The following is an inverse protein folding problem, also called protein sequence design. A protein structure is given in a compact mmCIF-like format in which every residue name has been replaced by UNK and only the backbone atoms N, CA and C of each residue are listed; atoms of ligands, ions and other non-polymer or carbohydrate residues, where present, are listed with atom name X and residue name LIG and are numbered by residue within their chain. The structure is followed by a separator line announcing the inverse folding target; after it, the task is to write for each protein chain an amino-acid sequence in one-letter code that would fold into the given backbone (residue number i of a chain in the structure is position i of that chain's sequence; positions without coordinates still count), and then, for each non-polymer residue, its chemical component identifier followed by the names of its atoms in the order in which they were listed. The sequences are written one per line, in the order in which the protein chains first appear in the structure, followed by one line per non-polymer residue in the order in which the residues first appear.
data_IF_064878943361
#
_entry.id   IF_064878943361
#
_cell.length_a   1.000
_cell.length_b   1.000
_cell.length_c   1.000
_cell.angle_alpha   90.00
_cell.angle_beta   90.00
_cell.angle_gamma   90.00
#
_symmetry.space_group_name_H-M   'P 1'
#
loop_
_entity.id
_entity.type
_entity.pdbx_description
1 polymer ?
#
# COMPACT_ATOMS: atom_id res chain seq x y z
N UNK A 1 -8.68 38.66 47.73
CA UNK A 1 -8.12 36.95 47.77
C UNK A 1 -9.11 36.11 46.02
N UNK A 2 -10.30 36.23 45.64
CA UNK A 2 -10.37 36.18 44.35
C UNK A 2 -9.40 36.18 42.94
N UNK A 3 -8.88 37.39 42.86
CA UNK A 3 -8.09 37.75 41.70
C UNK A 3 -6.48 37.25 41.97
N UNK A 4 -6.18 36.94 43.08
CA UNK A 4 -5.25 36.15 43.12
C UNK A 4 -5.41 34.57 42.82
N UNK A 5 -6.30 34.19 43.15
CA UNK A 5 -6.45 32.57 42.83
C UNK A 5 -6.24 32.01 40.91
N UNK A 6 -6.88 33.52 41.11
CA UNK A 6 -7.48 33.69 39.33
C UNK A 6 -6.33 33.54 38.66
N UNK A 7 -5.06 34.14 38.58
CA UNK A 7 -3.91 34.19 38.15
C UNK A 7 -3.17 33.38 38.55
N UNK A 8 -3.17 32.46 39.74
CA UNK A 8 -2.60 31.41 39.75
C UNK A 8 -2.67 29.82 39.18
N UNK A 9 -4.05 29.85 38.87
CA UNK A 9 -4.74 29.19 38.14
C UNK A 9 -4.32 29.12 36.31
N UNK A 10 -4.58 30.61 35.96
CA UNK A 10 -4.25 30.97 34.60
C UNK A 10 -2.86 30.48 34.36
N UNK A 11 -1.61 30.76 35.21
CA UNK A 11 0.01 30.57 35.32
C UNK A 11 0.28 29.05 35.14
N UNK A 12 -0.55 28.53 36.26
CA UNK A 12 -0.78 26.97 36.28
C UNK A 12 -1.22 26.57 35.11
N UNK A 13 -2.23 26.83 33.95
CA UNK A 13 -2.78 26.06 33.11
C UNK A 13 -1.91 26.20 31.72
N UNK A 14 -0.57 27.77 31.67
CA UNK A 14 0.00 28.10 30.88
C UNK A 14 0.98 27.19 30.96
N UNK A 15 1.52 27.21 32.13
CA UNK A 15 2.59 26.03 32.42
C UNK A 15 2.54 24.72 32.10
N UNK A 16 1.35 24.38 32.81
CA UNK A 16 0.88 22.60 31.86
C UNK A 16 0.55 22.57 30.57
N UNK A 17 0.18 23.79 30.00
CA UNK A 17 0.15 23.44 28.52
C UNK A 17 1.72 23.82 27.67
N UNK A 18 2.18 24.48 28.24
CA UNK A 18 3.96 24.83 27.74
C UNK A 18 4.97 23.53 27.99
N UNK A 19 4.57 22.37 29.21
CA UNK A 19 5.22 21.65 29.89
C UNK A 19 4.65 20.41 28.79
N UNK A 20 3.59 20.27 28.20
CA UNK A 20 2.67 19.23 27.27
C UNK A 20 3.55 19.83 26.19
N UNK A 21 2.63 21.22 25.53
CA UNK A 21 4.25 21.30 24.38
C UNK A 21 5.09 20.94 24.13
N UNK A 22 5.94 20.88 25.37
CA UNK A 22 7.56 20.31 25.42
C UNK A 22 7.52 19.21 25.26
N UNK A 23 6.83 18.75 26.12
CA UNK A 23 6.89 16.79 26.19
C UNK A 23 6.60 16.63 24.56
N UNK A 24 5.41 17.13 23.76
CA UNK A 24 4.99 16.66 22.64
C UNK A 24 5.75 17.35 21.59
N UNK A 25 6.31 18.04 21.93
CA UNK A 25 7.35 18.90 20.69
C UNK A 25 8.54 18.00 20.46
N UNK A 26 9.19 17.08 21.08
CA UNK A 26 9.83 16.22 20.60
C UNK A 26 9.44 14.93 20.06
N UNK A 27 8.13 14.77 20.33
CA UNK A 27 7.48 13.41 19.86
C UNK A 27 6.99 14.90 18.08
N UNK A 28 6.16 15.46 18.11
CA UNK A 28 5.77 15.99 16.69
C UNK A 28 6.91 16.61 15.93
N UNK A 29 8.03 17.42 16.71
CA UNK A 29 9.09 17.92 15.87
C UNK A 29 10.49 17.08 16.50
N UNK A 30 10.50 16.35 17.25
CA UNK A 30 11.94 15.11 17.06
C UNK A 30 12.44 14.72 15.68
N UNK A 31 12.97 15.39 15.05
CA UNK A 31 14.28 14.56 14.05
C UNK A 31 14.21 13.36 14.68
N UNK A 32 14.02 12.29 14.37
CA UNK A 32 14.09 10.86 14.70
C UNK A 32 15.46 10.95 15.07
N UNK A 33 16.61 10.61 15.87
CA UNK A 33 18.23 10.23 15.55
C UNK A 33 18.39 9.71 14.70
N UNK A 34 18.67 9.39 13.56
CA UNK A 34 18.68 8.38 12.77
C UNK A 34 19.88 7.37 13.29
N UNK A 35 19.75 6.18 13.07
CA UNK A 35 20.55 5.56 14.19
C UNK A 35 21.97 5.91 12.71
N UNK A 36 23.09 5.86 14.44
CA UNK A 36 24.33 5.97 13.26
C UNK A 36 25.07 4.99 12.10
N UNK A 37 24.23 4.69 11.03
CA UNK A 37 25.22 4.40 9.90
C UNK A 37 26.33 4.61 9.65
N UNK A 38 26.79 3.14 10.26
CA UNK A 38 28.94 3.42 9.80
C UNK A 38 29.13 2.72 8.30
N UNK A 39 28.34 2.04 8.02
CA UNK A 39 28.62 1.74 6.47
C UNK A 39 28.15 2.46 5.31
N UNK A 40 29.21 2.68 3.88
CA UNK A 40 28.79 3.24 2.86
C UNK A 40 26.99 2.87 2.61
N UNK A 41 26.76 4.57 2.03
CA UNK A 41 25.13 4.12 1.45
C UNK A 41 25.07 2.99 0.43
N UNK A 42 24.06 2.65 0.09
CA UNK A 42 24.24 1.54 -0.78
C UNK A 42 23.18 2.15 -1.80
N UNK A 43 23.70 2.84 -2.92
CA UNK A 43 23.11 3.36 -4.30
C UNK A 43 21.76 2.42 -4.48
N UNK A 44 20.72 1.92 -4.78
CA UNK A 44 19.84 1.12 -5.33
C UNK A 44 18.70 1.83 -5.84
N UNK A 45 18.18 1.23 -6.57
CA UNK A 45 16.95 1.62 -7.69
C UNK A 45 16.24 0.17 -7.74
N UNK A 46 15.16 0.37 -7.22
CA UNK A 46 13.99 -0.61 -7.99
C UNK A 46 13.78 -0.58 -9.07
N UNK A 47 14.10 -1.58 -9.79
CA UNK A 47 12.92 -2.30 -10.73
C UNK A 47 11.62 -1.90 -10.64
N UNK A 48 11.17 -0.55 -11.92
CA UNK A 48 9.47 0.19 -11.76
C UNK A 48 9.48 0.53 -12.76
N UNK A 49 8.11 0.49 -13.34
CA UNK A 49 7.63 1.13 -14.60
C UNK A 49 7.37 2.49 -14.41
N UNK A 50 8.48 3.10 -15.37
CA UNK A 50 8.19 4.30 -15.42
C UNK A 50 7.18 5.02 -16.22
N UNK A 51 6.81 4.46 -17.28
CA UNK A 51 6.22 4.63 -18.58
C UNK A 51 4.50 4.44 -17.66
N UNK A 52 4.00 4.93 -17.90
CA UNK A 52 2.35 4.60 -17.79
C UNK A 52 1.38 3.94 -18.75
N UNK A 53 2.29 3.07 -19.68
CA UNK A 53 1.89 2.14 -20.72
C UNK A 53 2.89 0.79 -20.60
N UNK A 54 2.08 -0.13 -20.18
CA UNK A 54 3.46 -1.13 -20.92
C UNK A 54 2.41 -2.35 -21.64
N UNK A 55 3.07 -2.69 -22.98
CA UNK A 55 2.68 -3.43 -24.09
C UNK A 55 2.84 -4.69 -23.26
N UNK A 56 3.81 -5.43 -22.57
CA UNK A 56 3.86 -6.67 -22.09
C UNK A 56 5.63 -6.94 -21.53
N UNK A 57 5.96 -7.83 -21.08
CA UNK A 57 6.92 -7.69 -20.71
C UNK A 57 7.74 -9.20 -20.27
N UNK A 58 9.21 -9.69 -20.87
CA UNK A 58 9.50 -10.70 -20.36
C UNK A 58 10.76 -10.95 -19.18
N UNK A 59 10.54 -11.63 -18.49
CA UNK A 59 11.71 -11.55 -17.43
C UNK A 59 12.75 -12.56 -17.84
N UNK A 60 14.11 -11.69 -17.32
CA UNK A 60 15.12 -12.67 -17.84
C UNK A 60 16.28 -12.57 -17.35
N UNK A 61 17.47 -13.26 -16.98
CA UNK A 61 17.90 -13.31 -15.67
C UNK A 61 19.01 -11.97 -15.79
N UNK A 62 18.82 -11.00 -16.34
CA UNK A 62 19.56 -9.73 -16.54
C UNK A 62 18.61 -8.94 -15.79
N UNK A 63 17.02 -9.16 -15.27
CA UNK A 63 16.11 -8.22 -14.89
C UNK A 63 14.98 -8.85 -16.38
N UNK A 64 14.36 -7.68 -16.39
CA UNK A 64 12.96 -7.63 -17.37
C UNK A 64 13.09 -6.83 -18.43
N UNK A 65 12.61 -7.25 -19.46
CA UNK A 65 12.71 -6.54 -20.62
C UNK A 65 10.79 -6.76 -21.11
N UNK A 66 10.79 -4.94 -22.08
CA UNK A 66 9.67 -5.11 -22.42
C UNK A 66 9.21 -5.84 -23.88
N UNK A 67 8.57 -6.55 -23.84
CA UNK A 67 8.04 -7.25 -25.04
C UNK A 67 6.79 -6.97 -25.87
N UNK A 68 6.55 -6.77 -26.96
CA UNK A 68 5.20 -6.42 -27.51
C UNK A 68 4.34 -7.48 -27.70
N UNK A 69 4.54 -9.16 -26.85
CA UNK A 69 3.74 -10.08 -26.81
C UNK A 69 2.55 -10.09 -25.71
N UNK A 70 1.48 -9.78 -25.10
CA UNK A 70 1.21 -9.81 -24.66
C UNK A 70 0.75 -11.16 -23.87
N UNK A 71 1.43 -11.78 -22.35
CA UNK A 71 1.09 -13.37 -22.15
C UNK A 71 0.26 -13.07 -20.50
N UNK A 72 0.02 -13.94 -19.86
CA UNK A 72 -0.48 -14.18 -18.44
C UNK A 72 0.27 -13.34 -17.60
N UNK A 73 -0.42 -12.59 -16.93
CA UNK A 73 0.11 -11.70 -15.90
C UNK A 73 -0.36 -11.91 -14.13
N UNK A 74 1.00 -12.59 -14.06
CA UNK A 74 1.03 -13.20 -12.17
C UNK A 74 1.93 -12.19 -11.39
N UNK A 75 0.73 -11.20 -10.35
CA UNK A 75 0.96 -10.65 -9.66
C UNK A 75 1.37 -10.45 -8.46
N UNK A 76 2.49 -10.58 -7.28
CA UNK A 76 2.63 -10.72 -6.12
C UNK A 76 2.46 -9.49 -5.50
N UNK A 77 1.86 -9.89 -4.27
CA UNK A 77 1.15 -8.63 -3.23
C UNK A 77 1.63 -8.76 -1.94
N UNK A 78 1.94 -7.97 -1.48
CA UNK A 78 2.41 -8.07 -0.02
C UNK A 78 1.62 -7.09 0.44
N UNK A 79 0.79 -7.15 1.56
CA UNK A 79 0.55 -6.02 2.71
C UNK A 79 1.73 -5.61 3.86
N UNK A 80 1.32 -5.33 4.62
CA UNK A 80 2.51 -4.46 5.83
C UNK A 80 3.66 -5.41 5.82
N UNK A 81 5.11 -4.79 5.68
CA UNK A 81 6.06 -5.76 6.03
C UNK A 81 7.28 -5.51 7.23
N UNK A 82 7.35 -4.49 7.28
CA UNK A 82 7.95 -3.23 8.66
C UNK A 82 9.49 -3.37 8.57
N UNK A 83 10.27 -4.23 7.58
CA UNK A 83 11.26 -4.90 7.61
C UNK A 83 11.61 -6.22 7.98
N UNK A 84 10.67 -6.94 8.54
CA UNK A 84 10.52 -8.17 9.14
C UNK A 84 10.94 -9.52 8.23
N UNK A 85 10.70 -9.10 6.62
CA UNK A 85 11.01 -10.46 5.92
C UNK A 85 12.37 -10.23 5.25
N UNK A 86 12.84 -11.82 5.68
CA UNK A 86 14.42 -11.93 4.73
C UNK A 86 14.48 -11.94 3.51
N UNK A 87 16.23 -12.44 3.31
CA UNK A 87 16.20 -12.75 1.87
C UNK A 87 15.69 -14.75 1.90
N UNK A 88 15.45 -15.05 2.90
CA UNK A 88 15.02 -16.43 2.83
C UNK A 88 13.54 -16.66 2.85
N UNK A 89 12.51 -15.49 3.31
CA UNK A 89 11.58 -15.71 2.83
C UNK A 89 11.66 -15.57 1.76
N UNK A 90 11.83 -14.31 1.25
CA UNK A 90 11.46 -14.07 -0.20
C UNK A 90 11.97 -14.99 -1.59
N UNK A 91 13.27 -15.40 -1.17
CA UNK A 91 13.52 -16.85 -1.93
C UNK A 91 12.30 -18.22 -1.88
N UNK A 92 12.11 -18.42 -0.59
CA UNK A 92 10.87 -19.43 -0.29
C UNK A 92 9.92 -19.11 -1.07
N UNK A 93 9.45 -18.05 -1.45
CA UNK A 93 7.58 -17.46 -2.07
C UNK A 93 8.43 -17.28 -3.98
N UNK A 94 9.61 -17.01 -3.68
CA UNK A 94 9.74 -17.07 -5.55
C UNK A 94 10.02 -18.43 -5.74
N UNK A 95 10.84 -19.70 -5.16
CA UNK A 95 10.69 -20.55 -5.32
C UNK A 95 9.51 -22.03 -5.35
N UNK A 96 8.32 -21.12 -4.48
CA UNK A 96 7.08 -21.42 -4.96
C UNK A 96 6.27 -21.03 -6.03
N UNK A 97 6.55 -19.86 -6.67
CA UNK A 97 6.02 -19.05 -7.37
C UNK A 97 6.82 -18.89 -8.39
N UNK A 98 7.57 -19.38 -9.42
CA UNK A 98 8.22 -19.10 -10.54
C UNK A 98 7.73 -18.03 -11.22
N UNK A 99 6.01 -18.62 -11.63
CA UNK A 99 5.40 -17.81 -12.30
C UNK A 99 5.26 -16.20 -12.24
N UNK A 100 5.79 -16.00 -10.97
CA UNK A 100 5.45 -14.36 -10.78
C UNK A 100 6.28 -13.75 -11.87
N UNK A 101 5.45 -12.58 -12.38
CA UNK A 101 5.67 -11.47 -13.17
C UNK A 101 6.14 -10.18 -12.50
N UNK A 102 5.35 -9.68 -11.71
CA UNK A 102 5.41 -8.49 -10.72
C UNK A 102 5.69 -8.52 -9.26
N UNK A 103 5.91 -7.77 -8.46
CA UNK A 103 5.31 -7.47 -7.22
C UNK A 103 4.89 -6.17 -6.50
N UNK A 104 4.00 -6.46 -6.31
CA UNK A 104 3.00 -5.31 -5.51
C UNK A 104 3.14 -5.04 -3.78
N UNK A 105 3.33 -3.91 -3.23
CA UNK A 105 3.60 -3.49 -2.24
C UNK A 105 2.48 -2.68 -1.46
N UNK A 106 1.99 -3.10 -0.81
CA UNK A 106 0.75 -1.82 0.11
C UNK A 106 0.93 -1.07 0.99
N UNK A 107 2.02 -0.67 0.82
CA UNK A 107 2.66 0.28 2.34
C UNK A 107 2.85 -0.38 3.01
N UNK A 108 4.39 0.53 4.01
CA UNK A 108 4.44 -0.12 5.47
C UNK A 108 5.46 -1.13 5.08
N UNK A 109 6.43 -0.92 4.01
CA UNK A 109 7.69 -1.76 3.54
C UNK A 109 8.49 -1.89 4.63
N UNK A 110 8.69 -0.22 5.17
CA UNK A 110 9.95 0.10 6.06
C UNK A 110 9.19 -0.11 7.18
N UNK A 111 10.05 0.01 8.50
CA UNK A 111 9.62 0.42 9.35
C UNK A 111 9.71 1.89 9.87
N UNK A 112 9.86 2.31 9.74
CA UNK A 112 10.12 3.75 9.03
C UNK A 112 10.90 4.48 7.95
N UNK A 113 10.31 5.56 7.64
CA UNK A 113 11.12 6.40 6.14
C UNK A 113 12.26 6.84 6.64
N UNK A 114 13.46 6.24 7.36
CA UNK A 114 14.45 6.74 7.70
C UNK A 114 15.40 5.83 6.67
N UNK A 115 16.62 6.54 6.08
CA UNK A 115 17.40 6.06 5.65
C UNK A 115 18.27 4.62 6.07
N UNK A 116 18.33 4.22 7.06
CA UNK A 116 18.72 3.07 8.08
C UNK A 116 17.95 2.11 7.61
N UNK A 117 16.54 1.96 7.85
CA UNK A 117 15.19 1.30 7.47
C UNK A 117 15.33 0.71 6.17
N UNK A 118 15.59 1.79 5.23
CA UNK A 118 15.54 1.24 4.06
C UNK A 118 17.10 0.68 3.47
N UNK A 119 18.11 0.67 3.71
CA UNK A 119 19.45 0.21 3.82
C UNK A 119 19.15 -1.22 4.39
N UNK A 120 18.42 -1.62 5.73
CA UNK A 120 18.27 -2.50 6.31
C UNK A 120 17.08 -3.48 5.49
N UNK A 121 16.04 -2.79 4.83
CA UNK A 121 15.89 -3.75 3.17
C UNK A 121 16.71 -3.84 2.35
N UNK A 122 17.28 -3.55 1.93
CA UNK A 122 17.99 -3.18 0.69
C UNK A 122 19.06 -4.59 1.27
N UNK A 123 19.68 -5.09 2.42
CA UNK A 123 20.28 -6.12 2.58
C UNK A 123 19.76 -7.47 2.43
N UNK A 124 18.50 -6.98 2.70
CA UNK A 124 17.72 -8.99 2.96
C UNK A 124 16.79 -9.05 1.51
N UNK A 125 16.84 -7.67 0.25
CA UNK A 125 16.20 -7.86 -0.64
C UNK A 125 17.13 -7.81 -1.80
N UNK A 126 18.19 -7.13 -2.00
CA UNK A 126 19.25 -7.58 -3.21
C UNK A 126 19.29 -8.83 -3.49
N UNK A 127 19.64 -9.39 -2.43
CA UNK A 127 20.38 -10.86 -2.34
C UNK A 127 19.66 -11.90 -2.90
N UNK A 128 17.73 -11.76 -2.95
CA UNK A 128 16.79 -12.47 -3.32
C UNK A 128 16.34 -12.52 -4.70
N UNK A 129 15.74 -13.80 -5.00
CA UNK A 129 15.71 -13.94 -6.62
C UNK A 129 14.35 -12.80 -6.64
N UNK A 130 13.58 -12.47 -5.92
CA UNK A 130 12.09 -11.22 -6.26
C UNK A 130 12.85 -10.57 -6.57
N UNK A 131 14.00 -9.85 -6.42
CA UNK A 131 14.50 -8.44 -6.65
C UNK A 131 15.23 -8.34 -7.72
N UNK A 132 14.75 -9.18 -8.94
CA UNK A 132 15.25 -8.88 -10.01
C UNK A 132 13.74 -8.70 -10.80
N UNK A 133 12.70 -8.68 -10.20
CA UNK A 133 11.09 -8.56 -10.63
C UNK A 133 10.91 -6.98 -10.58
N UNK A 134 10.27 -6.33 -11.67
CA UNK A 134 9.81 -5.42 -11.47
C UNK A 134 8.73 -5.04 -10.18
N UNK A 135 8.99 -3.59 -9.46
CA UNK A 135 7.64 -3.26 -8.45
C UNK A 135 7.00 -2.61 -8.66
N UNK A 136 6.09 -2.70 -8.44
CA UNK A 136 4.79 -1.54 -8.24
C UNK A 136 4.49 -0.96 -6.11
N UNK A 137 4.77 0.04 -6.07
CA UNK A 137 4.59 0.54 -4.91
C UNK A 137 3.78 1.76 -4.27
N UNK A 138 2.79 1.25 -3.03
CA UNK A 138 2.31 1.95 -2.55
C UNK A 138 2.82 3.15 -1.40
N UNK A 139 3.18 4.40 -0.89
CA UNK A 139 3.61 4.15 0.01
C UNK A 139 2.42 4.91 1.29
N UNK A 140 3.29 3.89 2.60
CA UNK A 140 2.28 3.68 3.51
C UNK A 140 2.56 4.60 4.47
N UNK A 141 1.85 4.68 5.62
CA UNK A 141 2.08 6.06 7.10
C UNK A 141 3.80 5.52 7.52
N UNK A 142 4.58 4.64 7.25
CA UNK A 142 5.39 4.40 7.89
C UNK A 142 6.65 5.07 6.98
N UNK A 143 6.22 4.84 5.63
CA UNK A 143 7.28 5.60 4.55
C UNK A 143 7.42 7.62 4.65
N UNK A 144 6.67 7.72 5.42
CA UNK A 144 6.67 9.27 5.68
C UNK A 144 7.21 9.28 6.55
N UNK A 145 8.21 10.56 6.66
CA UNK A 145 8.30 11.08 7.56
C UNK A 145 7.34 11.62 8.85
N UNK A 146 8.53 11.44 10.27
CA UNK A 146 7.45 11.76 11.46
C UNK A 146 7.21 13.62 12.02
N UNK A 147 6.36 13.96 12.52
CA UNK A 147 5.82 15.45 12.56
C UNK A 147 4.52 15.83 12.26
N UNK A 148 4.70 16.77 12.26
CA UNK A 148 2.99 18.03 11.77
C UNK A 148 2.73 17.99 10.21
N UNK A 149 4.40 18.18 9.50
CA UNK A 149 4.11 18.51 8.16
C UNK A 149 4.95 16.56 7.67
N UNK A 150 4.02 15.96 7.74
CA UNK A 150 4.64 14.74 7.12
C UNK A 150 4.63 14.74 5.35
N UNK A 151 5.76 13.77 5.09
CA UNK A 151 6.49 14.21 3.46
C UNK A 151 6.88 13.04 3.28
N UNK A 152 6.72 12.46 2.26
CA UNK A 152 7.69 11.42 1.59
C UNK A 152 9.44 11.86 1.52
N UNK A 153 9.85 11.04 1.97
CA UNK A 153 11.72 11.41 2.22
C UNK A 153 11.81 11.61 0.33
N UNK A 154 12.82 12.59 -0.04
CA UNK A 154 13.28 13.19 -1.45
C UNK A 154 13.58 11.52 -2.00
N UNK A 155 14.09 10.89 -0.97
CA UNK A 155 15.06 9.69 -1.56
C UNK A 155 13.61 8.65 -1.69
N UNK A 156 12.99 8.53 -1.50
CA UNK A 156 11.44 7.59 -2.41
C UNK A 156 11.59 7.70 -3.70
N UNK A 157 11.55 9.13 -4.63
CA UNK A 157 11.57 8.78 -5.69
C UNK A 157 12.25 8.41 -6.35
N UNK A 158 13.74 8.50 -5.60
CA UNK A 158 15.22 8.02 -6.27
C UNK A 158 15.19 6.25 -6.40
N UNK A 159 14.47 5.95 -5.12
CA UNK A 159 14.71 4.37 -5.15
C UNK A 159 13.39 4.06 -5.88
N UNK A 160 12.09 4.54 -5.79
CA UNK A 160 10.93 4.26 -6.73
C UNK A 160 10.84 5.40 -8.05
N UNK A 161 11.10 5.08 -9.20
CA UNK A 161 11.07 5.64 -10.33
C UNK A 161 9.30 5.36 -10.32
N UNK A 162 8.58 5.80 -10.47
CA UNK A 162 7.03 5.75 -11.17
C UNK A 162 6.66 6.65 -11.79
N UNK A 163 5.52 5.81 -12.08
CA UNK A 163 4.99 7.12 -13.69
C UNK A 163 4.34 8.51 -12.73
N UNK A 164 4.58 9.76 -13.53
CA UNK A 164 4.61 10.71 -13.39
C UNK A 164 2.86 11.65 -13.11
N UNK A 165 2.06 10.28 -14.04
CA UNK A 165 0.86 10.82 -14.37
C UNK A 165 -0.62 10.90 -13.15
N UNK A 166 0.19 11.41 -12.06
CA UNK A 166 -0.87 11.11 -10.74
C UNK A 166 -1.23 12.89 -10.48
N UNK A 167 -1.72 13.24 -9.35
CA UNK A 167 -2.73 14.14 -9.24
C UNK A 167 -0.81 15.23 -8.96
N UNK A 168 -0.68 16.69 -9.24
CA UNK A 168 0.03 17.19 -9.26
C UNK A 168 1.17 17.43 -8.06
N UNK A 169 0.16 17.07 -6.87
CA UNK A 169 0.79 17.17 -5.74
C UNK A 169 1.56 16.13 -5.11
N UNK A 170 1.36 14.73 -6.18
CA UNK A 170 1.50 13.40 -5.55
C UNK A 170 2.00 13.07 -6.88
N UNK A 171 2.82 13.26 -7.55
CA UNK A 171 3.55 12.90 -8.95
C UNK A 171 4.61 11.92 -8.22
N UNK A 172 4.19 10.26 -8.77
CA UNK A 172 5.24 9.77 -8.40
C UNK A 172 5.07 8.47 -7.31
N UNK A 173 4.29 9.48 -6.20
CA UNK A 173 3.13 8.64 -5.24
C UNK A 173 1.90 8.12 -5.44
N UNK A 174 1.32 8.89 -6.23
CA UNK A 174 0.07 8.65 -6.54
C UNK A 174 0.45 8.60 -8.41
N UNK A 175 -0.01 7.42 -9.29
CA UNK A 175 -0.27 6.73 -10.46
C UNK A 175 -0.98 5.64 -11.08
N UNK A 176 -1.37 5.58 -12.23
CA UNK A 176 -1.46 4.45 -12.64
C UNK A 176 -0.70 3.52 -13.92
N UNK A 177 -0.87 2.45 -14.27
CA UNK A 177 0.19 1.56 -15.34
C UNK A 177 -1.11 0.82 -15.87
N UNK A 178 -1.03 1.31 -17.68
CA UNK A 178 -1.75 0.58 -18.22
C UNK A 178 -0.93 -0.52 -18.75
N UNK A 179 -1.28 -2.34 -18.17
CA UNK A 179 -1.14 -3.51 -19.15
C UNK A 179 -2.37 -3.75 -20.32
N UNK A 180 -1.69 -4.53 -21.00
CA UNK A 180 -3.02 -4.70 -22.26
C UNK A 180 -4.25 -4.81 -21.87
N UNK A 181 -4.49 -5.65 -20.76
CA UNK A 181 -6.00 -6.15 -20.37
C UNK A 181 -6.45 -5.19 -18.80
N UNK A 182 -5.18 -4.95 -18.30
CA UNK A 182 -5.03 -4.27 -16.75
C UNK A 182 -5.11 -2.78 -16.60
N UNK A 183 -5.53 -2.19 -15.90
CA UNK A 183 -4.57 -0.91 -15.42
C UNK A 183 -4.78 -1.41 -13.99
N UNK A 184 -3.59 -1.08 -13.29
CA UNK A 184 -3.19 -0.62 -11.98
C UNK A 184 -3.46 0.61 -11.39
N UNK A 185 -3.77 1.01 -10.64
CA UNK A 185 -4.04 2.07 -9.73
C UNK A 185 -3.43 2.43 -8.65
N UNK A 186 -2.52 3.44 -8.31
CA UNK A 186 -1.84 3.53 -6.81
C UNK A 186 -2.30 4.49 -5.78
N UNK A 187 -2.77 4.87 -5.00
CA UNK A 187 -3.20 5.97 -4.72
C UNK A 187 -2.74 5.86 -3.31
N UNK A 188 -1.67 7.06 -3.10
CA UNK A 188 -1.36 7.51 -1.77
C UNK A 188 -2.18 8.51 -0.73
N UNK A 189 -2.75 7.63 0.30
CA UNK A 189 -4.08 7.62 1.34
C UNK A 189 -3.72 8.78 2.34
N UNK A 190 -2.09 8.68 2.83
CA UNK A 190 -1.28 9.40 3.40
C UNK A 190 -2.07 11.28 3.56
N UNK A 191 -1.72 11.68 2.50
CA UNK A 191 -2.41 13.12 2.71
C UNK A 191 -4.18 13.59 2.59
N UNK A 192 -4.78 12.67 2.49
CA UNK A 192 -6.27 12.49 2.28
C UNK A 192 -6.79 13.55 4.02
N UNK A 193 -6.28 13.52 4.48
CA UNK A 193 -6.58 14.64 5.98
C UNK A 193 -6.72 15.72 5.53
N UNK A 194 -6.19 16.40 4.34
CA UNK A 194 -6.33 17.66 3.99
C UNK A 194 -7.07 17.75 2.87
N UNK A 195 -7.83 18.31 3.35
CA UNK A 195 -9.26 19.30 2.17
C UNK A 195 -8.52 18.93 0.58
N UNK A 196 -8.08 20.03 0.47
CA UNK A 196 -7.57 20.11 -0.73
C UNK A 196 -7.09 19.16 -1.54
N UNK A 197 -6.22 18.17 -1.21
CA UNK A 197 -5.88 17.14 -1.27
C UNK A 197 -6.90 16.19 -1.51
N UNK A 198 -7.59 15.98 -0.80
CA UNK A 198 -8.92 14.79 -0.88
C UNK A 198 -9.31 15.32 -2.58
N UNK A 199 -9.97 16.58 -2.91
CA UNK A 199 -10.76 16.69 -4.37
C UNK A 199 -10.11 16.35 -5.15
N UNK A 200 -9.11 16.57 -5.38
CA UNK A 200 -8.18 16.34 -6.38
C UNK A 200 -7.66 14.93 -6.61
N UNK A 201 -7.28 14.20 -5.35
CA UNK A 201 -7.38 12.72 -5.46
C UNK A 201 -8.43 11.76 -5.88
N UNK A 202 -10.18 12.37 -5.40
CA UNK A 202 -11.30 12.28 -5.79
C UNK A 202 -11.43 12.41 -7.28
N UNK A 203 -11.38 13.36 -8.13
CA UNK A 203 -11.41 13.47 -9.02
C UNK A 203 -10.30 12.43 -9.96
N UNK A 204 -8.71 12.86 -9.45
CA UNK A 204 -8.14 11.71 -10.63
C UNK A 204 -8.32 10.21 -10.50
N UNK A 205 -8.96 9.67 -9.52
CA UNK A 205 -9.19 8.41 -9.16
C UNK A 205 -10.50 8.46 -9.93
N UNK A 206 -11.51 8.95 -10.22
CA UNK A 206 -12.68 8.52 -10.65
C UNK A 206 -12.36 8.45 -11.81
N UNK A 207 -11.50 9.92 -12.82
CA UNK A 207 -10.80 9.95 -13.98
C UNK A 207 -10.20 8.36 -14.04
N UNK A 208 -9.02 8.33 -13.71
CA UNK A 208 -8.35 6.89 -13.75
C UNK A 208 -9.33 5.64 -14.33
N UNK A 209 -10.29 5.22 -13.50
CA UNK A 209 -11.33 4.68 -13.72
C UNK A 209 -12.16 4.45 -14.80
N UNK A 210 -13.04 5.66 -15.01
CA UNK A 210 -13.65 5.87 -16.52
C UNK A 210 -12.26 5.64 -16.89
N UNK A 211 -11.16 6.23 -17.52
CA UNK A 211 -10.59 5.83 -18.42
C UNK A 211 -9.94 4.84 -19.04
N UNK A 212 -10.10 3.64 -18.22
CA UNK A 212 -9.77 2.62 -18.13
C UNK A 212 -10.18 1.37 -19.14
N UNK A 213 -11.11 1.83 -19.53
CA UNK A 213 -11.89 1.02 -21.30
C UNK A 213 -12.33 -0.04 -20.64
N UNK A 214 -11.72 -1.05 -21.22
CA UNK A 214 -12.56 -2.63 -21.09
C UNK A 214 -11.30 -3.28 -20.18
N UNK A 215 -10.49 -2.39 -19.77
CA UNK A 215 -9.87 -3.06 -19.22
C UNK A 215 -9.97 -3.94 -17.59
N UNK A 216 -9.40 -4.72 -17.43
CA UNK A 216 -9.46 -5.06 -14.99
C UNK A 216 -9.31 -3.70 -15.13
N UNK A 217 -9.74 -3.04 -13.51
CA UNK A 217 -9.01 -2.25 -12.18
C UNK A 217 -9.12 -2.75 -11.50
N UNK A 218 -7.55 -2.95 -11.08
CA UNK A 218 -6.79 -2.95 -9.56
C UNK A 218 -6.70 -1.52 -9.28
N UNK A 219 -6.92 -1.22 -7.77
CA UNK A 219 -6.41 -0.17 -7.36
C UNK A 219 -5.82 -0.84 -6.08
N UNK A 220 -4.42 -0.56 -5.67
CA UNK A 220 -3.70 -0.25 -4.34
C UNK A 220 -3.87 0.99 -3.46
N UNK A 221 -4.09 0.53 -2.44
CA UNK A 221 -3.72 2.09 -1.52
C UNK A 221 -3.35 1.60 -0.12
N UNK A 222 -2.92 2.39 0.20
CA UNK A 222 -2.65 1.75 2.26
C UNK A 222 -3.60 1.66 2.77
N UNK A 223 -4.14 3.12 4.03
CA UNK A 223 -5.43 2.29 4.67
C UNK A 223 -6.91 2.25 4.09
N UNK A 224 -7.25 1.19 4.31
CA UNK A 224 -8.08 0.45 4.21
C UNK A 224 -9.29 1.07 3.75
N UNK A 225 -10.76 0.90 3.11
CA UNK A 225 -11.88 1.27 2.80
C UNK A 225 -12.71 0.78 4.29
N UNK A 226 -12.64 -0.89 4.14
CA UNK A 226 -13.21 -0.94 5.64
C UNK A 226 -12.20 -1.76 5.77
N UNK A 227 -11.80 -1.08 7.24
CA UNK A 227 -11.08 -1.85 8.29
C UNK A 227 -11.10 -3.21 8.79
N UNK A 228 -9.80 -3.76 8.20
CA UNK A 228 -9.92 -5.27 9.24
C UNK A 228 -9.69 -5.43 10.29
N UNK A 229 -9.21 -4.57 11.26
CA UNK A 229 -8.77 -4.58 12.88
C UNK A 229 -9.28 -3.74 13.26
N UNK A 230 -9.78 -3.97 15.07
CA UNK A 230 -10.37 -3.26 15.76
C UNK A 230 -9.26 -1.63 15.89
N UNK A 231 -10.46 -0.87 15.92
CA UNK A 231 -9.49 0.53 16.46
C UNK A 231 -8.80 1.29 15.02
N UNK A 232 -9.02 0.66 14.11
CA UNK A 232 -8.65 1.49 12.35
C UNK A 232 -9.44 2.28 11.61
N UNK A 233 -10.47 2.04 11.84
CA UNK A 233 -11.43 2.57 11.06
C UNK A 233 -10.65 3.95 10.94
N UNK A 234 -10.76 4.35 9.18
CA UNK A 234 -10.64 5.85 8.86
C UNK A 234 -11.48 6.71 8.30
N UNK A 235 -12.55 7.11 9.19
CA UNK A 235 -13.63 7.75 8.39
C UNK A 235 -13.78 8.67 7.11
N UNK A 236 -12.29 9.09 6.67
CA UNK A 236 -12.20 10.22 5.94
C UNK A 236 -11.93 8.90 4.77
N UNK A 237 -11.13 8.23 5.06
CA UNK A 237 -10.77 7.38 3.74
C UNK A 237 -12.14 6.29 3.01
N UNK A 238 -13.02 5.57 4.27
CA UNK A 238 -14.37 5.38 3.56
C UNK A 238 -15.25 6.12 3.61
N UNK A 239 -15.49 7.58 3.91
CA UNK A 239 -16.50 8.57 3.23
C UNK A 239 -16.02 8.85 1.82
N UNK A 240 -14.91 9.37 1.36
CA UNK A 240 -14.34 9.76 0.14
C UNK A 240 -13.70 8.63 -0.65
N UNK A 241 -13.51 7.24 -0.50
CA UNK A 241 -13.28 6.62 -1.44
C UNK A 241 -14.13 5.32 -1.92
N UNK A 242 -14.66 4.89 -1.05
CA UNK A 242 -15.78 3.83 -1.05
C UNK A 242 -16.41 3.63 -2.19
N UNK A 243 -16.92 4.86 -3.17
CA UNK A 243 -17.83 4.87 -4.01
C UNK A 243 -17.00 5.02 -5.44
N UNK A 244 -15.96 5.83 -5.82
CA UNK A 244 -15.30 5.40 -6.63
C UNK A 244 -14.70 4.39 -6.74
N UNK A 245 -14.16 3.61 -5.69
CA UNK A 245 -13.37 2.37 -5.91
C UNK A 245 -14.33 0.96 -5.66
N UNK A 246 -15.25 1.45 -5.07
CA UNK A 246 -16.49 0.40 -5.79
C UNK A 246 -16.91 -0.16 -7.26
N UNK A 247 -16.13 0.77 -7.65
CA UNK A 247 -15.99 0.64 -9.34
C UNK A 247 -15.50 -0.38 -9.80
N UNK A 248 -13.99 -0.47 -8.86
CA UNK A 248 -12.59 -1.33 -9.23
C UNK A 248 -12.84 -2.61 -9.60
N UNK A 249 -12.43 -3.73 -9.88
CA UNK A 249 -12.72 -4.88 -9.90
C UNK A 249 -11.86 -5.38 -8.81
N UNK A 250 -10.72 -5.13 -7.97
CA UNK A 250 -9.81 -5.36 -6.73
C UNK A 250 -9.36 -4.08 -6.34
N UNK A 251 -9.58 -4.26 -5.13
CA UNK A 251 -8.82 -2.46 -4.04
C UNK A 251 -8.33 -3.45 -2.93
N UNK A 252 -7.12 -3.38 -3.36
CA UNK A 252 -5.71 -3.71 -2.26
C UNK A 252 -5.57 -2.98 -1.52
N UNK A 253 -5.46 -3.62 -0.05
CA UNK A 253 -4.79 -2.37 1.12
C UNK A 253 -4.13 -3.39 2.42
N UNK A 254 -2.94 -2.49 2.96
CA UNK A 254 -2.33 -2.82 3.88
C UNK A 254 -2.98 -2.09 5.42
N UNK A 255 -1.80 -1.77 6.27
CA UNK A 255 -2.26 -1.22 7.04
C UNK A 255 -2.77 -1.46 8.61
N UNK A 256 -3.92 -2.46 8.31
CA UNK A 256 -4.82 -3.44 9.66
C UNK A 256 -4.26 -4.30 10.28
N UNK A 257 -3.10 -5.08 9.99
CA UNK A 257 -2.44 -6.30 9.74
C UNK A 257 -3.29 -7.05 10.25
N UNK A 258 -4.00 -7.48 9.51
CA UNK A 258 -4.53 -8.61 9.89
C UNK A 258 -5.42 -8.75 7.82
N UNK A 259 -6.01 -9.81 7.83
CA UNK A 259 -6.32 -10.46 6.12
C UNK A 259 -7.67 -10.04 6.69
N UNK A 260 -8.31 -9.75 5.72
CA UNK A 260 -9.67 -9.42 5.22
C UNK A 260 -9.97 -9.05 3.80
N UNK A 261 -10.96 -10.14 3.22
CA UNK A 261 -11.81 -9.92 2.02
C UNK A 261 -13.66 -9.51 2.60
N UNK A 262 -13.88 -8.81 1.79
CA UNK A 262 -15.04 -8.20 1.46
C UNK A 262 -14.83 -7.73 0.02
N UNK A 263 -15.31 -8.66 -0.90
CA UNK A 263 -15.04 -7.96 -2.33
C UNK A 263 -15.78 -6.73 -2.19
N UNK A 264 -15.19 -5.26 -3.46
CA UNK A 264 -13.85 -5.98 -4.30
C UNK A 264 -12.93 -5.48 -3.27
N UNK A 265 -12.99 -5.16 -2.14
CA UNK A 265 -12.13 -4.79 -1.17
C UNK A 265 -10.92 -6.35 -0.21
N UNK A 266 -9.95 -5.94 -0.53
CA UNK A 266 -8.93 -7.07 0.28
C UNK A 266 -7.71 -6.07 1.36
N UNK A 267 -7.92 -6.62 2.01
CA UNK A 267 -7.17 -6.48 2.99
C UNK A 267 -5.81 -7.06 3.72
N UNK A 268 -4.79 -7.10 3.58
CA UNK A 268 -3.12 -8.02 3.67
C UNK A 268 -2.26 -7.14 5.00
N UNK A 269 -1.90 -8.56 5.62
CA UNK A 269 -0.85 -8.48 6.62
C UNK A 269 0.61 -9.05 6.24
N UNK A 270 1.11 -8.64 5.73
CA UNK A 270 2.51 -10.11 5.03
C UNK A 270 3.51 -10.35 6.19
N UNK A 271 3.59 -8.83 6.91
CA UNK A 271 5.00 -9.27 8.13
C UNK A 271 4.77 -8.64 9.39
N UNK A 272 3.86 -7.50 9.22
CA UNK A 272 3.19 -6.77 10.54
C UNK A 272 3.04 -7.27 11.83
N UNK A 273 2.93 -6.34 12.96
CA UNK A 273 2.61 -7.13 14.21
C UNK A 273 0.89 -7.56 14.17
N UNK A 274 0.47 -8.51 14.10
CA UNK A 274 -0.93 -8.94 14.16
C UNK A 274 -1.54 -8.28 15.24
N UNK A 275 -3.27 -8.02 14.16
CA UNK A 275 -4.05 -6.96 15.28
C UNK A 275 -5.35 -8.48 15.07
N UNK A 276 -6.52 -7.90 16.26
CA UNK A 276 -7.40 -8.88 16.51
C UNK A 276 -8.49 -7.90 15.13
N UNK A 277 -8.91 -9.14 14.62
CA UNK A 277 -9.74 -9.02 13.17
C UNK A 277 -11.24 -8.09 14.12
N UNK A 278 -11.75 -7.30 13.05
CA UNK A 278 -12.50 -6.13 13.82
C UNK A 278 -14.22 -7.32 13.37
N UNK A 279 -14.86 -6.88 14.07
CA UNK A 279 -16.57 -7.63 14.13
C UNK A 279 -17.64 -6.38 13.55
N UNK A 280 -17.97 -6.52 12.40
CA UNK A 280 -18.50 -5.87 11.55
C UNK A 280 -20.24 -6.02 12.21
N UNK A 281 -21.36 -4.97 12.41
CA UNK A 281 -22.35 -5.39 12.07
C UNK A 281 -23.38 -5.28 11.08
N UNK A 282 -22.96 -4.60 9.82
CA UNK A 282 -23.66 -3.74 9.27
C UNK A 282 -22.56 -4.62 7.39
N UNK A 283 -21.83 -5.17 7.82
CA UNK A 283 -21.44 -6.20 6.53
C UNK A 283 -20.75 -7.40 7.26
N UNK A 284 -20.50 -8.46 6.30
CA UNK A 284 -20.24 -9.78 6.87
C UNK A 284 -18.86 -9.98 5.70
N UNK A 285 -17.79 -10.04 6.17
CA UNK A 285 -16.84 -10.00 5.28
C UNK A 285 -16.98 -11.57 5.04
N UNK A 286 -16.43 -11.72 3.65
CA UNK A 286 -16.30 -12.91 3.32
C UNK A 286 -14.84 -14.36 3.83
N UNK A 287 -14.14 -13.61 4.67
CA UNK A 287 -13.16 -13.93 4.85
C UNK A 287 -12.30 -13.31 6.17
N UNK A 288 -11.89 -13.67 6.83
CA UNK A 288 -10.72 -13.07 7.61
C UNK A 288 -10.02 -14.20 8.55
N UNK A 289 -8.67 -13.52 9.11
CA UNK A 289 -7.84 -14.18 9.39
C UNK A 289 -6.60 -13.26 10.03
N UNK A 290 -6.03 -13.74 11.25
CA UNK A 290 -5.06 -13.21 11.91
C UNK A 290 -3.48 -13.53 11.15
N UNK A 291 -3.60 -14.39 10.00
CA UNK A 291 -2.36 -14.76 9.48
C UNK A 291 -1.76 -13.62 9.07
N UNK A 292 -0.53 -14.22 8.63
CA UNK A 292 0.24 -13.29 8.03
C UNK A 292 0.78 -13.87 6.45
N UNK A 293 0.44 -13.31 5.45
CA UNK A 293 0.00 -13.56 4.54
C UNK A 293 0.58 -12.73 2.87
N UNK A 294 0.85 -13.68 2.46
CA UNK A 294 0.44 -12.80 0.88
C UNK A 294 -0.36 -13.36 -0.52
N UNK A 295 -0.72 -12.45 -1.40
CA UNK A 295 -1.34 -13.18 -2.18
C UNK A 295 -1.06 -13.22 -3.71
N UNK A 296 -1.22 -13.92 -4.89
CA UNK A 296 -1.04 -13.58 -6.35
C UNK A 296 -2.26 -13.52 -6.99
N UNK A 297 -2.53 -12.59 -7.49
CA UNK A 297 -3.20 -12.11 -8.25
C UNK A 297 -2.82 -12.76 -10.09
N UNK A 298 -3.84 -13.51 -10.53
CA UNK A 298 -3.54 -14.15 -11.83
C UNK A 298 -4.49 -13.87 -12.56
N UNK A 299 -4.03 -13.35 -14.15
CA UNK A 299 -4.68 -12.92 -15.25
C UNK A 299 -4.28 -13.68 -16.55
N UNK A 300 -4.36 -15.11 -16.38
CA UNK A 300 -4.16 -16.25 -17.33
C UNK A 300 -5.23 -15.60 -18.91
N UNK A 301 -4.72 -16.24 -19.85
CA UNK A 301 -5.01 -15.41 -21.33
C UNK A 301 -6.37 -15.93 -21.26
N UNK A 302 -6.77 -16.86 -21.08
CA UNK A 302 -8.13 -17.86 -21.24
C UNK A 302 -9.50 -18.28 -20.11
N UNK A 303 -8.91 -17.63 -18.99
CA UNK A 303 -9.92 -17.99 -18.04
C UNK A 303 -10.16 -16.52 -16.86
N UNK A 304 -11.30 -16.32 -15.93
CA UNK A 304 -11.59 -15.46 -15.09
C UNK A 304 -10.12 -15.26 -14.47
N UNK A 305 -9.62 -13.97 -14.18
CA UNK A 305 -9.17 -13.45 -13.13
C UNK A 305 -8.90 -14.07 -12.40
N UNK A 306 -7.95 -14.27 -10.99
CA UNK A 306 -7.94 -14.90 -9.67
C UNK A 306 -7.45 -14.41 -8.53
N UNK A 307 -7.69 -14.10 -7.34
CA UNK A 307 -6.98 -13.57 -6.49
C UNK A 307 -6.73 -15.19 -5.44
N UNK A 308 -5.74 -15.50 -5.35
CA UNK A 308 -5.21 -16.68 -4.11
C UNK A 308 -4.28 -15.93 -2.96
N UNK A 309 -4.80 -16.29 -2.02
CA UNK A 309 -4.09 -15.87 -0.60
C UNK A 309 -3.47 -17.21 0.00
N UNK A 310 -1.77 -16.88 0.47
CA UNK A 310 -1.31 -17.83 0.59
C UNK A 310 -0.74 -17.22 2.52
N UNK A 311 -0.78 -18.40 3.19
CA UNK A 311 -0.30 -18.57 4.35
C UNK A 311 1.46 -17.72 3.94
N UNK A 312 2.03 -17.18 5.05
CA UNK A 312 3.59 -17.03 4.32
C UNK A 312 4.12 -17.92 4.86
N UNK A 313 4.27 -18.55 5.93
CA UNK A 313 5.27 -19.49 6.82
C UNK A 313 5.20 -20.83 6.04
N UNK A 314 4.26 -21.26 5.22
CA UNK A 314 4.05 -22.32 4.91
C UNK A 314 3.75 -22.61 3.69
N UNK A 315 2.97 -21.23 2.88
CA UNK A 315 2.46 -21.52 1.09
C UNK A 315 1.16 -22.04 1.14
N UNK A 316 0.35 -22.37 2.02
CA UNK A 316 -0.55 -23.30 1.93
C UNK A 316 -1.66 -22.26 1.91
N UNK A 317 -3.12 -22.43 0.69
CA UNK A 317 -3.61 -21.32 0.33
C UNK A 317 -4.65 -21.26 1.13
N UNK A 318 -5.13 -20.17 1.75
CA UNK A 318 -5.97 -19.71 2.89
C UNK A 318 -7.44 -19.50 2.43
N UNK A 319 -7.43 -18.49 1.27
CA UNK A 319 -8.30 -18.34 0.78
C UNK A 319 -8.29 -17.72 -0.91
N UNK A 320 -9.28 -17.95 -1.40
CA UNK A 320 -9.69 -17.61 -3.35
C UNK A 320 -10.64 -17.33 -3.69
N UNK A 321 -10.51 -16.31 -4.79
CA UNK A 321 -11.71 -15.75 -5.36
C UNK A 321 -11.58 -15.37 -6.87
N UNK A 322 -12.32 -15.17 -7.84
CA UNK A 322 -12.58 -14.82 -8.89
C UNK A 322 -12.91 -13.61 -9.14
N UNK A 323 -11.62 -12.68 -9.64
CA UNK A 323 -12.17 -11.21 -9.53
C UNK A 323 -12.81 -10.71 -11.26
N UNK A 324 -13.95 -10.10 -10.75
CA UNK A 324 -15.08 -9.91 -11.76
C UNK A 324 -14.56 -8.42 -12.21
N UNK A 325 -15.37 -8.28 -13.78
CA UNK A 325 -14.91 -6.74 -14.40
C UNK A 325 -16.58 -6.39 -13.36
N UNK A 326 -16.57 -5.17 -12.30
CA UNK A 326 -17.57 -4.66 -12.16
C UNK A 326 -18.42 -3.88 -13.29
N UNK A 327 -17.89 -3.29 -13.94
CA UNK A 327 -17.76 -2.27 -14.92
C UNK A 327 -18.79 -2.51 -15.89
N UNK A 328 -18.46 -3.96 -16.60
CA UNK A 328 -19.34 -4.94 -17.24
C UNK A 328 -19.91 -5.58 -16.58
N UNK A 329 -20.23 -6.04 -15.85
CA UNK A 329 -20.95 -7.27 -15.50
C UNK A 329 -22.55 -6.65 -15.36
N UNK A 330 -23.25 -7.24 -16.04
CA UNK A 330 -24.86 -6.90 -15.65
C UNK A 330 -25.35 -7.47 -14.82
N UNK A 331 -24.57 -7.95 -13.37
CA UNK A 331 -24.91 -8.37 -12.43
C UNK A 331 -24.01 -7.18 -11.59
N UNK A 332 -24.16 -6.38 -11.01
CA UNK A 332 -23.74 -5.41 -10.31
C UNK A 332 -24.77 -5.40 -8.83
N UNK A 333 -24.18 -6.27 -7.91
CA UNK A 333 -24.70 -6.37 -6.32
C UNK A 333 -23.87 -4.93 -6.29
N UNK A 334 -24.36 -4.04 -6.20
CA UNK A 334 -23.43 -2.24 -5.57
C UNK A 334 -23.95 -3.12 -4.10
N UNK A 335 -22.51 -3.11 -3.86
CA UNK A 335 -22.52 -3.48 -2.14
C UNK A 335 -23.49 -2.54 -1.31
N UNK A 336 -23.54 -1.31 -1.77
CA UNK A 336 -23.96 -0.03 -1.25
C UNK A 336 -25.66 0.46 -1.75
N UNK A 337 -26.24 -0.22 -2.10
CA UNK A 337 -27.99 -0.36 -2.41
C UNK A 337 -28.37 -0.38 -1.07
#
# INVERSE_FOLDING_TARGET
MKRKIKIATLILLLAGSAILCAVRWQAWFGIPEEPLWTGEKQTYQFHTFEADTVHGFTHTEDGWTNTSTPHSLDILIFGDIHNNLTTTDYNQIAQRHPEIDIITQAGDWLERGQSYYYQSLLKEWIPSELSKLPVINCPGNHEYTKGILKSLPKDWYTWFPHPQNGTVDHKGSMYYIDFPQLRFIVIDTNPLNRIVYLTRTLTWVQEAINTAGNKHVIAMMHHPIFSAAEGRFNPLVYASLRYPLGQADLVISGHDHSYMRYMPFVVLNSAGKKKTPKQYRFITPEYQAEEEVYAIFSMPSHQPPILRTYRLSDGYIIDSCYVHNQRHSSFSPSPFR
#
